data_IF_921201536778
#
_entry.id   IF_921201536778
#
_cell.length_a   1.000
_cell.length_b   1.000
_cell.length_c   1.000
_cell.angle_alpha   90.00
_cell.angle_beta   90.00
_cell.angle_gamma   90.00
#
_symmetry.space_group_name_H-M   'P 1'
#
loop_
_entity.id
_entity.type
_entity.pdbx_description
1 polymer ?
#
# COMPACT_ATOMS: atom_id res chain seq x y z
N UNK A 1 12.42 20.52 -1.08
CA UNK A 1 10.97 20.90 -0.75
C UNK A 1 10.84 20.33 0.47
N UNK A 2 9.68 20.31 1.17
CA UNK A 2 8.72 20.04 2.13
C UNK A 2 7.63 19.68 2.18
N UNK A 3 8.33 18.04 2.39
CA UNK A 3 7.16 16.90 2.26
C UNK A 3 6.23 16.41 3.49
N UNK A 4 4.87 16.00 3.29
CA UNK A 4 4.12 15.58 4.63
C UNK A 4 3.80 14.16 3.57
N UNK A 5 4.40 13.28 4.15
CA UNK A 5 4.69 11.77 3.91
C UNK A 5 3.04 11.07 5.00
N UNK A 6 1.69 10.83 4.95
CA UNK A 6 1.05 10.59 5.98
C UNK A 6 1.39 8.56 5.72
N UNK A 7 0.92 8.14 7.12
CA UNK A 7 0.68 6.52 6.47
C UNK A 7 2.90 5.89 6.59
N UNK A 8 3.27 7.19 6.94
CA UNK A 8 5.34 6.59 6.62
C UNK A 8 5.71 5.77 7.35
N UNK A 9 4.50 5.42 8.37
CA UNK A 9 5.66 4.12 9.73
C UNK A 9 4.71 2.78 9.01
N UNK A 10 4.00 3.02 7.92
CA UNK A 10 3.53 1.90 7.25
C UNK A 10 4.57 1.13 6.47
N UNK A 11 4.34 0.15 5.48
CA UNK A 11 4.93 -0.32 4.60
C UNK A 11 4.97 0.55 3.32
N UNK A 12 4.60 0.63 2.63
CA UNK A 12 4.63 1.53 1.34
C UNK A 12 5.19 3.23 1.68
N UNK A 13 4.63 3.70 2.64
CA UNK A 13 5.03 4.68 2.99
C UNK A 13 6.41 5.20 3.66
N UNK A 14 6.95 3.89 4.78
CA UNK A 14 8.15 3.64 5.05
C UNK A 14 9.16 3.22 3.69
N UNK A 15 9.09 2.53 2.79
CA UNK A 15 9.62 2.01 2.50
C UNK A 15 10.03 3.76 0.79
N UNK A 16 8.95 4.51 0.54
CA UNK A 16 8.97 5.52 -0.06
C UNK A 16 9.73 6.79 1.04
N UNK A 17 9.81 6.71 2.39
CA UNK A 17 10.59 7.63 2.71
C UNK A 17 12.26 7.81 3.16
N UNK A 18 12.37 6.13 3.13
CA UNK A 18 13.84 5.77 2.58
C UNK A 18 13.85 5.93 1.44
N UNK A 19 13.98 5.28 0.33
CA UNK A 19 13.67 6.09 -0.88
C UNK A 19 13.68 7.55 -1.26
N UNK A 20 13.11 8.02 -0.69
CA UNK A 20 12.81 9.86 -0.80
C UNK A 20 14.13 10.23 -0.51
N UNK A 21 14.83 10.01 0.55
CA UNK A 21 15.61 10.73 1.39
C UNK A 21 17.31 10.39 1.04
N UNK A 22 16.90 9.10 0.37
CA UNK A 22 17.83 8.72 -0.14
C UNK A 22 18.47 9.16 -2.18
N UNK A 23 17.39 9.81 -2.60
CA UNK A 23 17.15 10.40 -3.96
C UNK A 23 17.37 12.00 -3.71
N UNK A 24 16.58 12.36 -2.66
CA UNK A 24 16.51 13.90 -2.65
C UNK A 24 17.28 14.30 -0.97
N UNK A 25 18.50 14.20 -1.10
CA UNK A 25 18.67 14.13 0.36
C UNK A 25 18.69 15.82 1.11
N UNK A 26 18.55 16.74 -0.28
CA UNK A 26 17.88 18.02 0.21
C UNK A 26 16.51 18.78 0.45
N UNK A 27 16.01 17.74 0.39
CA UNK A 27 14.33 17.49 0.54
C UNK A 27 14.10 17.58 2.42
N UNK A 28 13.18 18.23 3.21
CA UNK A 28 12.87 17.74 4.27
C UNK A 28 11.83 16.89 4.37
N UNK A 29 11.18 15.93 5.01
CA UNK A 29 10.27 14.63 5.04
C UNK A 29 9.88 14.96 6.23
N UNK A 30 8.55 15.21 6.39
CA UNK A 30 7.47 14.74 8.04
C UNK A 30 6.63 13.96 7.43
N UNK A 31 6.85 12.81 8.40
CA UNK A 31 6.24 11.76 8.73
C UNK A 31 5.28 11.77 9.03
N UNK A 32 3.90 11.90 8.93
CA UNK A 32 2.34 11.51 9.96
C UNK A 32 2.08 10.70 9.98
N UNK A 33 1.94 9.97 10.98
CA UNK A 33 1.55 8.60 11.29
C UNK A 33 0.78 8.29 12.58
N UNK A 34 -0.32 7.39 12.64
CA UNK A 34 -0.88 7.70 13.86
C UNK A 34 -0.66 6.38 15.07
N UNK A 35 -0.11 5.45 14.40
CA UNK A 35 0.73 4.22 15.13
C UNK A 35 -0.27 3.34 15.10
N UNK A 36 -1.00 3.10 14.41
CA UNK A 36 -2.23 1.82 14.71
C UNK A 36 -1.44 0.90 14.20
N UNK A 37 -2.31 -0.67 14.25
CA UNK A 37 -2.06 -1.94 14.35
C UNK A 37 -0.51 -2.33 13.40
N UNK A 38 -0.53 -1.80 12.25
CA UNK A 38 0.18 -1.50 10.68
C UNK A 38 1.23 -0.51 10.74
N UNK A 39 1.32 0.24 11.68
CA UNK A 39 2.00 1.69 11.50
C UNK A 39 3.46 1.15 12.89
N UNK A 40 4.52 1.32 12.68
CA UNK A 40 5.65 0.46 13.33
C UNK A 40 6.66 1.55 13.16
N UNK A 41 7.19 2.00 13.97
CA UNK A 41 8.43 3.10 14.26
C UNK A 41 9.84 2.61 13.94
N UNK A 42 9.86 1.32 14.58
CA UNK A 42 10.97 0.68 13.48
C UNK A 42 11.26 0.48 12.35
N UNK A 43 10.67 0.77 11.38
CA UNK A 43 10.15 0.70 10.01
C UNK A 43 11.31 2.05 9.83
N UNK A 44 11.27 3.08 10.30
CA UNK A 44 11.95 4.36 10.04
C UNK A 44 13.05 4.56 11.42
N UNK A 45 13.79 3.55 12.06
CA UNK A 45 14.88 3.70 12.29
C UNK A 45 15.83 3.92 12.13
N UNK A 46 16.04 3.82 11.01
CA UNK A 46 17.35 4.14 10.09
C UNK A 46 17.78 5.85 9.44
N UNK A 47 16.48 6.47 9.92
CA UNK A 47 16.04 7.76 9.00
C UNK A 47 16.02 8.69 10.52
N UNK A 48 15.48 8.39 11.44
CA UNK A 48 14.96 9.01 12.72
C UNK A 48 15.97 10.49 13.20
N UNK A 49 17.31 10.45 12.88
CA UNK A 49 18.09 10.77 13.58
C UNK A 49 18.78 11.30 12.56
N UNK A 50 18.21 11.31 10.98
CA UNK A 50 18.13 12.66 9.92
C UNK A 50 17.77 13.82 10.58
N UNK A 51 18.54 14.77 10.29
CA UNK A 51 18.10 16.41 10.31
C UNK A 51 17.31 16.98 9.52
N UNK A 52 17.09 15.94 8.11
CA UNK A 52 16.31 16.53 7.24
C UNK A 52 14.46 15.46 7.38
N UNK A 53 14.81 14.84 8.17
CA UNK A 53 13.27 13.81 8.51
C UNK A 53 12.80 14.51 10.17
N UNK A 54 11.40 14.29 10.01
CA UNK A 54 10.87 14.70 11.71
C UNK A 54 9.50 13.51 11.49
N UNK A 55 9.36 12.85 12.53
CA UNK A 55 8.32 12.00 13.16
C UNK A 55 7.32 12.60 13.72
N UNK A 56 5.99 12.64 13.28
CA UNK A 56 4.62 13.37 13.85
C UNK A 56 3.41 12.44 14.61
N UNK A 57 3.88 12.29 16.07
CA UNK A 57 2.30 11.07 15.90
C UNK A 57 0.73 12.16 15.33
N UNK A 58 0.08 11.69 14.87
CA UNK A 58 -1.18 12.32 14.87
C UNK A 58 -2.05 11.47 13.78
N UNK A 59 -3.35 11.78 14.26
CA UNK A 59 -4.66 11.17 13.32
C UNK A 59 -4.41 12.18 11.85
N UNK A 60 -4.69 11.29 10.72
CA UNK A 60 -5.18 12.37 9.60
C UNK A 60 -6.65 13.60 9.56
N UNK A 61 -7.37 12.34 10.96
CA UNK A 61 -8.69 12.98 10.91
C UNK A 61 -8.65 13.86 11.90
N UNK A 62 -7.74 14.30 12.43
CA UNK A 62 -7.57 15.38 13.65
C UNK A 62 -7.51 16.49 13.15
N UNK A 63 -8.34 17.22 13.06
CA UNK A 63 -7.97 18.50 12.26
C UNK A 63 -7.44 19.55 12.86
N UNK A 64 -7.30 19.57 14.11
CA UNK A 64 -6.35 20.81 14.35
C UNK A 64 -5.20 20.35 14.57
N UNK A 65 -4.34 18.72 14.99
CA UNK A 65 -3.28 18.57 14.81
C UNK A 65 -2.84 18.55 12.91
N UNK A 66 -3.75 18.55 12.01
CA UNK A 66 -2.56 18.62 10.90
C UNK A 66 -2.71 19.94 10.43
N UNK A 67 -3.96 20.68 10.91
CA UNK A 67 -3.63 22.64 10.24
C UNK A 67 -2.45 22.49 11.25
N UNK A 68 -2.70 22.61 12.41
CA UNK A 68 -1.48 22.79 13.40
C UNK A 68 -0.03 22.58 12.83
N UNK A 69 0.24 21.19 11.89
CA UNK A 69 1.35 21.11 11.34
C UNK A 69 1.49 21.29 10.16
N UNK A 70 0.61 22.25 9.22
CA UNK A 70 0.35 22.46 8.21
C UNK A 70 1.32 23.85 8.52
N UNK A 71 0.53 24.07 9.18
CA UNK A 71 1.16 25.66 9.87
C UNK A 71 2.34 26.28 10.26
N UNK A 72 2.88 25.04 10.99
CA UNK A 72 4.24 24.95 11.65
C UNK A 72 5.91 24.76 10.24
N UNK A 73 4.79 23.42 9.33
CA UNK A 73 5.84 23.11 8.75
C UNK A 73 6.08 23.66 6.91
N UNK A 74 4.59 24.46 7.01
CA UNK A 74 4.45 24.99 5.32
C UNK A 74 4.55 24.10 4.07
N UNK A 75 3.92 22.80 3.77
CA UNK A 75 4.40 21.67 3.15
C UNK A 75 4.09 22.45 1.72
N UNK A 76 5.18 21.71 0.99
CA UNK A 76 4.92 22.21 -0.36
C UNK A 76 3.80 21.01 -0.97
N UNK A 77 4.56 19.72 -0.74
CA UNK A 77 4.06 18.47 -1.16
C UNK A 77 3.27 17.89 0.21
N UNK A 78 2.29 17.00 -0.14
CA UNK A 78 1.34 16.16 0.42
C UNK A 78 1.27 14.63 0.04
N UNK A 79 1.88 13.91 0.31
CA UNK A 79 1.28 12.18 -0.33
C UNK A 79 0.79 11.30 0.51
N UNK A 80 -0.14 11.26 0.32
CA UNK A 80 -1.05 9.93 1.37
C UNK A 80 -1.30 8.59 1.14
N UNK A 81 -0.56 8.21 2.19
CA UNK A 81 -0.30 6.66 1.87
C UNK A 81 -1.23 6.11 3.18
N UNK A 82 -1.88 6.92 4.11
CA UNK A 82 -2.74 6.44 5.19
C UNK A 82 -3.99 6.40 4.76
N UNK A 83 -4.01 4.81 5.22
CA UNK A 83 -5.30 4.32 5.31
C UNK A 83 -5.52 3.09 5.73
N UNK A 84 -6.95 2.37 6.53
CA UNK A 84 -6.92 1.13 6.62
C UNK A 84 -7.00 0.33 5.52
N UNK A 85 -6.68 -0.65 5.30
CA UNK A 85 -5.78 -1.36 4.36
C UNK A 85 -6.53 -3.19 4.32
N UNK A 86 -6.68 -4.05 4.89
CA UNK A 86 -6.76 -4.89 4.93
C UNK A 86 -8.58 -5.50 4.79
N UNK A 87 -8.77 -6.38 3.79
CA UNK A 87 -9.82 -6.31 3.26
C UNK A 87 -10.64 -7.79 4.37
N UNK A 88 -10.35 -8.01 5.27
CA UNK A 88 -11.10 -9.04 5.60
C UNK A 88 -11.39 -7.94 7.06
N UNK A 89 -10.79 -7.06 7.41
CA UNK A 89 -10.77 -6.32 8.63
C UNK A 89 -12.30 -5.22 8.26
N UNK A 90 -11.78 -4.62 7.23
CA UNK A 90 -13.14 -3.76 6.80
C UNK A 90 -14.51 -4.22 6.25
N UNK A 91 -14.51 -6.15 6.06
CA UNK A 91 -15.74 -6.71 6.35
C UNK A 91 -16.30 -7.14 7.43
N UNK A 92 -15.39 -6.91 8.80
CA UNK A 92 -15.67 -6.60 10.09
C UNK A 92 -16.12 -5.55 10.70
N UNK A 93 -15.75 -4.52 10.37
CA UNK A 93 -15.90 -3.41 10.81
C UNK A 93 -15.38 -2.14 9.72
N UNK A 94 -16.36 -1.54 8.64
CA UNK A 94 -16.45 -0.90 7.94
C UNK A 94 -15.97 0.41 8.62
N UNK A 95 -16.81 0.74 9.79
CA UNK A 95 -16.79 2.07 10.37
C UNK A 95 -15.25 2.96 10.18
N UNK A 96 -14.31 2.14 10.35
CA UNK A 96 -12.76 2.69 10.57
C UNK A 96 -12.27 2.87 9.60
N UNK A 97 -12.78 2.21 8.05
CA UNK A 97 -12.12 2.31 6.70
C UNK A 97 -12.69 3.84 6.43
N UNK A 98 -14.72 4.11 6.43
CA UNK A 98 -14.57 5.26 5.98
C UNK A 98 -14.47 6.35 6.77
N UNK A 99 -13.92 6.37 8.26
CA UNK A 99 -13.55 7.57 8.93
C UNK A 99 -12.24 7.81 8.65
N UNK A 100 -11.16 6.74 8.54
CA UNK A 100 -9.72 6.98 8.09
C UNK A 100 -9.54 7.48 6.12
N UNK A 101 -10.12 6.28 5.47
CA UNK A 101 -9.83 6.36 3.81
C UNK A 101 -10.57 7.36 2.99
N UNK A 102 -11.72 8.15 3.63
CA UNK A 102 -13.18 9.12 3.39
C UNK A 102 -12.22 10.37 4.26
N UNK A 103 -12.83 10.22 5.57
CA UNK A 103 -12.97 11.31 6.48
C UNK A 103 -11.59 12.29 6.41
N UNK A 104 -10.26 11.33 7.00
CA UNK A 104 -9.06 11.59 7.04
C UNK A 104 -8.88 12.32 5.84
N UNK A 105 -8.90 11.68 4.48
CA UNK A 105 -8.10 12.31 3.49
C UNK A 105 -9.12 13.61 2.77
N UNK A 106 -10.21 13.89 3.27
CA UNK A 106 -11.01 15.17 3.14
C UNK A 106 -10.18 15.79 4.26
N UNK A 107 -9.97 15.58 5.19
CA UNK A 107 -9.39 16.73 6.17
C UNK A 107 -8.03 17.04 5.96
N UNK A 108 -6.93 15.99 5.27
CA UNK A 108 -5.53 16.51 4.25
C UNK A 108 -5.79 17.51 3.28
N UNK A 109 -6.75 17.38 2.43
CA UNK A 109 -7.31 18.22 1.11
C UNK A 109 -7.70 19.34 1.57
N UNK A 110 -8.65 19.65 2.79
CA UNK A 110 -9.24 21.18 3.24
C UNK A 110 -7.92 21.56 4.07
N UNK A 111 -6.92 20.87 4.29
CA UNK A 111 -5.65 22.05 5.00
C UNK A 111 -4.87 22.42 3.90
N UNK A 112 -4.58 21.09 2.50
CA UNK A 112 -3.66 21.52 1.40
C UNK A 112 -4.72 22.70 0.41
N UNK A 113 -5.78 22.72 1.00
CA UNK A 113 -6.58 24.33 -0.04
C UNK A 113 -6.12 25.32 0.65
N UNK A 114 -6.42 24.83 2.13
CA UNK A 114 -6.12 26.62 3.05
C UNK A 114 -4.53 26.97 2.28
N UNK A 115 -4.06 25.60 3.04
CA UNK A 115 -1.91 26.61 3.12
C UNK A 115 -1.62 26.57 1.57
N UNK A 116 -2.53 26.48 0.22
CA UNK A 116 -1.97 26.44 -0.98
C UNK A 116 -0.91 25.72 -1.21
N UNK A 117 -0.85 24.17 -1.29
CA UNK A 117 0.03 23.59 -1.57
C UNK A 117 0.72 23.38 -3.02
N UNK A 118 1.40 22.76 -3.18
CA UNK A 118 2.05 22.81 -4.86
C UNK A 118 1.30 21.51 -5.63
N UNK A 119 1.54 20.31 -4.52
CA UNK A 119 0.88 19.05 -4.95
C UNK A 119 0.62 18.10 -3.98
N UNK A 120 -0.69 17.46 -3.92
CA UNK A 120 -1.52 16.76 -3.26
C UNK A 120 -1.09 15.32 -3.90
N UNK A 121 -0.77 14.24 -3.39
CA UNK A 121 -0.59 13.43 -4.40
C UNK A 121 -1.35 12.16 -3.45
N UNK A 122 -2.82 11.18 -3.97
CA UNK A 122 -3.38 9.74 -3.23
C UNK A 122 -2.93 8.94 -3.69
N UNK A 123 -2.58 8.05 -2.94
CA UNK A 123 -2.02 6.43 -3.14
C UNK A 123 -2.96 5.85 -2.83
N UNK A 124 -3.70 5.04 -4.04
CA UNK A 124 -4.75 4.32 -4.24
C UNK A 124 -4.54 2.68 -4.82
N UNK A 125 -5.69 2.10 -4.88
CA UNK A 125 -5.37 0.57 -4.93
C UNK A 125 -5.85 0.17 -6.92
N UNK A 126 -5.82 -0.99 -7.25
CA UNK A 126 -6.10 -1.53 -8.60
C UNK A 126 -8.06 -2.08 -8.22
N UNK A 127 -8.12 -2.28 -6.59
CA UNK A 127 -9.07 -2.82 -6.76
C UNK A 127 -10.19 -1.80 -6.41
N UNK A 128 -10.28 -0.61 -6.64
CA UNK A 128 -11.41 -0.08 -7.12
C UNK A 128 -12.08 -0.03 -8.11
N UNK A 129 -11.32 -0.52 -9.11
CA UNK A 129 -11.85 -1.24 -10.48
C UNK A 129 -12.58 -2.50 -10.38
N UNK A 130 -12.78 -3.37 -9.24
CA UNK A 130 -13.23 -4.54 -9.18
C UNK A 130 -12.89 -5.91 -9.51
N UNK A 131 -13.91 -6.53 -10.34
CA UNK A 131 -13.03 -7.99 -10.49
C UNK A 131 -12.88 -8.41 -12.01
N UNK A 132 -11.81 -9.34 -12.58
CA UNK A 132 -11.83 -9.28 -14.21
C UNK A 132 -11.76 -11.16 -14.04
N UNK A 133 -12.40 -11.80 -15.28
CA UNK A 133 -12.60 -13.03 -15.25
C UNK A 133 -11.65 -13.79 -15.55
N UNK A 134 -11.00 -14.92 -14.73
CA UNK A 134 -9.38 -15.84 -15.34
C UNK A 134 -9.65 -16.23 -16.50
N UNK A 135 -10.85 -16.35 -17.40
CA UNK A 135 -10.79 -16.97 -18.98
C UNK A 135 -10.90 -15.82 -19.50
N UNK A 136 -10.48 -14.59 -19.17
CA UNK A 136 -10.45 -13.39 -20.25
C UNK A 136 -8.65 -12.65 -19.79
N UNK A 137 -7.86 -12.92 -19.95
CA UNK A 137 -6.49 -12.63 -20.12
C UNK A 137 -5.80 -11.48 -21.06
N UNK A 138 -6.83 -11.22 -21.82
CA UNK A 138 -6.53 -9.98 -22.69
C UNK A 138 -7.32 -8.83 -22.18
N UNK A 139 -8.08 -9.05 -20.83
CA UNK A 139 -8.35 -7.48 -20.26
C UNK A 139 -7.52 -7.36 -18.91
N UNK A 140 -7.31 -5.62 -19.32
CA UNK A 140 -6.97 -4.71 -18.04
C UNK A 140 -7.01 -3.69 -17.70
N UNK A 141 -7.34 -3.58 -16.35
CA UNK A 141 -7.83 -2.40 -16.06
C UNK A 141 -6.70 -1.03 -16.83
N UNK A 142 -7.65 -0.16 -17.10
CA UNK A 142 -7.13 0.98 -17.32
C UNK A 142 -7.64 2.08 -17.05
N UNK A 143 -6.83 3.47 -16.45
CA UNK A 143 -7.46 4.86 -16.27
C UNK A 143 -9.26 4.75 -16.44
N UNK A 144 -9.32 4.85 -17.28
CA UNK A 144 -10.93 4.98 -17.72
C UNK A 144 -11.75 3.70 -17.73
N UNK A 145 -11.32 2.61 -16.76
CA UNK A 145 -12.52 1.72 -16.33
C UNK A 145 -13.18 2.19 -15.16
N UNK A 146 -14.59 2.23 -15.29
CA UNK A 146 -15.11 2.29 -14.59
C UNK A 146 -14.72 1.65 -13.29
N UNK A 147 -15.38 2.57 -11.95
CA UNK A 147 -15.21 2.11 -10.63
C UNK A 147 -16.58 0.92 -10.44
N UNK A 148 -15.71 -0.33 -9.89
CA UNK A 148 -16.93 -0.95 -9.42
C UNK A 148 -16.62 -2.09 -8.06
N UNK A 149 -16.11 -1.42 -7.24
CA UNK A 149 -15.72 -1.99 -5.97
C UNK A 149 -16.64 -3.34 -5.16
N UNK A 150 -15.45 -4.18 -4.40
CA UNK A 150 -16.52 -5.45 -3.97
C UNK A 150 -16.27 -5.98 -2.85
N UNK A 151 -15.29 -4.67 -2.02
CA UNK A 151 -15.14 -4.58 -0.53
C UNK A 151 -15.48 -3.43 0.07
N UNK A 152 -15.95 -2.95 1.03
CA UNK A 152 -15.95 -1.79 1.91
C UNK A 152 -14.73 -1.56 2.01
N UNK A 153 -13.88 -2.12 1.85
CA UNK A 153 -12.27 -1.25 1.56
C UNK A 153 -12.09 -0.63 0.38
N UNK A 154 -12.33 -1.52 -0.85
CA UNK A 154 -11.92 -0.77 -2.13
C UNK A 154 -12.80 0.42 -2.49
N UNK A 155 -14.15 0.51 -1.83
CA UNK A 155 -15.03 1.06 -1.76
C UNK A 155 -14.78 2.43 -1.38
N UNK A 156 -14.73 2.31 0.61
CA UNK A 156 -13.47 3.73 0.89
C UNK A 156 -12.27 4.30 -0.01
N UNK A 157 -11.67 3.25 -0.45
CA UNK A 157 -10.65 3.81 -1.38
C UNK A 157 -10.88 4.58 -2.45
N UNK A 158 -11.83 3.77 -3.19
CA UNK A 158 -12.64 4.72 -4.77
C UNK A 158 -13.14 5.96 -4.15
N UNK A 159 -14.12 6.31 -3.19
CA UNK A 159 -14.66 7.16 -2.20
C UNK A 159 -13.47 8.50 -2.26
N UNK A 160 -11.86 7.90 -1.86
CA UNK A 160 -11.42 8.76 -1.58
C UNK A 160 -10.48 9.43 -3.10
N UNK A 161 -10.52 8.87 -3.53
CA UNK A 161 -9.72 9.31 -5.36
C UNK A 161 -11.21 9.81 -6.06
N UNK A 162 -12.31 9.86 -5.78
CA UNK A 162 -13.54 10.58 -6.45
C UNK A 162 -13.19 11.95 -5.61
N UNK A 163 -13.48 11.80 -4.27
CA UNK A 163 -13.31 12.89 -3.83
C UNK A 163 -11.87 14.02 -4.34
N UNK A 164 -10.61 13.20 -4.76
CA UNK A 164 -9.69 13.69 -5.08
C UNK A 164 -9.60 14.86 -6.11
N UNK A 165 -10.09 13.84 -7.13
CA UNK A 165 -11.10 14.45 -8.37
C UNK A 165 -11.96 15.35 -8.10
N UNK A 166 -12.93 15.43 -7.70
CA UNK A 166 -14.06 16.36 -7.43
C UNK A 166 -13.54 17.61 -6.53
N UNK A 167 -12.01 17.61 -5.73
CA UNK A 167 -11.22 18.89 -4.94
C UNK A 167 -10.50 19.63 -6.40
N UNK A 168 -10.23 18.77 -7.19
CA UNK A 168 -9.27 19.03 -8.49
C UNK A 168 -10.46 20.17 -8.87
N UNK A 169 -11.43 19.52 -9.38
CA UNK A 169 -12.31 20.42 -10.56
C UNK A 169 -13.14 21.04 -9.61
N UNK A 170 -13.38 21.25 -8.56
CA UNK A 170 -14.39 22.41 -7.31
C UNK A 170 -13.05 23.35 -6.96
N UNK A 171 -11.96 23.02 -6.45
CA UNK A 171 -11.35 23.72 -5.88
C UNK A 171 -9.91 24.18 -6.49
N UNK A 172 -9.66 23.69 -7.82
CA UNK A 172 -8.19 23.89 -8.20
C UNK A 172 -7.68 22.88 -7.74
N UNK A 173 -7.47 22.26 -6.69
CA UNK A 173 -6.43 21.62 -5.86
C UNK A 173 -5.62 21.17 -6.80
N UNK A 174 -4.17 21.14 -7.13
CA UNK A 174 -3.00 20.51 -7.77
C UNK A 174 -3.15 18.59 -7.29
N UNK A 175 -4.03 18.34 -7.55
CA UNK A 175 -4.14 16.58 -7.34
C UNK A 175 -3.40 16.02 -8.50
N UNK A 176 -2.92 14.42 -8.28
CA UNK A 176 -3.09 13.52 -8.76
C UNK A 176 -2.87 11.85 -8.09
N UNK A 177 -3.53 10.96 -8.62
CA UNK A 177 -3.61 9.77 -8.25
C UNK A 177 -2.50 8.52 -8.49
N UNK A 178 -2.34 7.40 -7.52
CA UNK A 178 -1.52 6.66 -8.70
C UNK A 178 -3.23 5.17 -7.97
N UNK A 179 -2.90 4.31 -9.11
CA UNK A 179 -4.03 3.23 -8.62
C UNK A 179 -2.51 2.00 -8.44
N UNK A 180 -1.93 1.48 -7.96
CA UNK A 180 -0.96 0.16 -7.76
C UNK A 180 -1.45 -1.07 -7.68
N UNK A 181 -0.93 -2.31 -8.28
CA UNK A 181 -1.26 -3.25 -8.39
C UNK A 181 -1.09 -3.66 -6.59
N UNK A 182 -0.78 -4.98 -5.69
CA UNK A 182 -0.16 -5.53 -5.19
C UNK A 182 0.95 -5.55 -4.75
N UNK A 183 1.10 -4.28 -3.89
CA UNK A 183 2.92 -4.27 -3.45
C UNK A 183 3.19 -5.51 -2.85
N UNK A 184 4.49 -6.06 -2.82
CA UNK A 184 5.41 -6.77 -2.14
C UNK A 184 6.94 -6.34 -1.73
N UNK A 185 7.54 -6.57 -0.83
CA UNK A 185 9.31 -6.01 -0.37
C UNK A 185 9.15 -6.01 1.09
N UNK A 186 10.25 -5.54 1.06
CA UNK A 186 10.86 -5.03 2.80
C UNK A 186 9.44 -4.13 3.54
N UNK A 187 9.41 -4.86 4.49
CA UNK A 187 8.39 -3.95 5.93
C UNK A 187 7.75 -4.53 5.49
N UNK A 188 7.04 -5.16 4.26
CA UNK A 188 5.40 -5.46 4.33
C UNK A 188 4.53 -6.62 5.49
N UNK A 189 3.84 -5.61 6.20
CA UNK A 189 2.98 -6.44 7.46
C UNK A 189 2.49 -7.47 7.64
N UNK A 190 2.82 -8.59 8.44
CA UNK A 190 3.07 -9.97 8.85
C UNK A 190 1.16 -10.54 8.04
N UNK A 191 0.62 -9.65 8.17
CA UNK A 191 -0.85 -10.65 8.04
C UNK A 191 -1.03 -10.66 6.43
N UNK A 192 -0.32 -10.32 5.57
CA UNK A 192 -0.63 -10.38 4.07
C UNK A 192 -0.03 -11.50 3.59
N UNK A 193 -0.39 -11.94 2.41
CA UNK A 193 0.01 -13.57 1.87
C UNK A 193 1.20 -13.33 2.03
N UNK A 194 2.49 -13.10 1.35
CA UNK A 194 3.60 -13.37 0.97
C UNK A 194 4.57 -13.06 2.51
N UNK A 195 4.40 -12.16 3.20
CA UNK A 195 5.30 -12.37 4.88
C UNK A 195 4.37 -13.18 5.48
N UNK A 196 3.08 -13.43 5.74
CA UNK A 196 2.58 -14.86 6.17
C UNK A 196 3.13 -15.60 6.04
N UNK A 197 2.98 -16.26 4.76
CA UNK A 197 3.83 -17.20 4.24
C UNK A 197 5.32 -17.55 4.40
N UNK A 198 6.03 -16.64 4.33
CA UNK A 198 7.33 -16.79 5.00
C UNK A 198 7.70 -16.59 6.53
N UNK A 199 6.65 -15.90 7.05
CA UNK A 199 6.98 -16.30 8.47
C UNK A 199 6.44 -17.76 8.89
N UNK A 200 5.21 -18.18 8.28
CA UNK A 200 5.11 -19.27 8.62
C UNK A 200 5.95 -20.26 8.78
N UNK A 201 5.83 -20.41 7.03
CA UNK A 201 7.34 -21.11 6.98
C UNK A 201 8.14 -21.64 7.82
N UNK A 202 9.17 -20.55 7.92
CA UNK A 202 10.48 -20.67 8.60
C UNK A 202 9.80 -21.40 10.13
N UNK A 203 9.01 -21.07 11.00
CA UNK A 203 8.42 -21.71 11.89
C UNK A 203 7.93 -23.38 11.42
N UNK A 204 7.77 -23.92 10.08
CA UNK A 204 7.47 -25.18 10.22
C UNK A 204 5.80 -25.06 10.32
N UNK A 205 5.22 -23.95 9.87
CA UNK A 205 3.50 -24.12 10.05
C UNK A 205 2.60 -24.31 9.24
N UNK A 206 1.38 -24.22 9.31
CA UNK A 206 0.89 -24.52 8.59
C UNK A 206 0.17 -22.67 7.37
N UNK A 207 0.31 -23.37 6.30
CA UNK A 207 0.09 -21.94 5.13
C UNK A 207 -1.13 -22.12 4.74
N UNK A 208 -1.90 -21.24 5.45
CA UNK A 208 -3.15 -21.10 5.17
C UNK A 208 -3.63 -20.51 3.68
N UNK A 209 -4.29 -21.40 2.63
CA UNK A 209 -4.32 -20.74 1.27
C UNK A 209 -5.93 -20.25 1.23
N UNK A 210 -6.64 -19.36 0.91
CA UNK A 210 -8.22 -19.16 0.79
C UNK A 210 -8.27 -19.93 -0.33
N UNK A 211 -9.16 -20.93 -0.48
CA UNK A 211 -10.34 -21.82 -1.33
C UNK A 211 -9.28 -22.63 -2.28
N UNK A 212 -9.14 -22.34 -3.46
CA UNK A 212 -7.99 -23.55 -3.93
C UNK A 212 -6.58 -22.36 -4.51
N UNK A 213 -6.62 -21.21 -3.82
CA UNK A 213 -5.61 -20.41 -4.19
C UNK A 213 -5.55 -19.89 -5.55
N UNK A 214 -6.66 -20.04 -6.55
CA UNK A 214 -6.56 -20.03 -7.93
C UNK A 214 -6.69 -18.41 -8.14
N UNK A 215 -6.71 -17.49 -7.23
CA UNK A 215 -7.14 -15.80 -7.52
C UNK A 215 -5.85 -15.42 -8.13
N UNK A 216 -5.54 -14.51 -8.98
CA UNK A 216 -4.47 -13.97 -9.73
C UNK A 216 -4.39 -12.96 -9.23
N UNK A 217 -3.11 -12.40 -8.98
CA UNK A 217 -2.97 -10.61 -8.80
C UNK A 217 -1.71 -10.19 -9.30
N UNK A 218 -1.59 -8.97 -9.88
CA UNK A 218 -0.36 -8.26 -10.48
C UNK A 218 0.26 -7.85 -9.16
N UNK A 219 1.59 -8.61 -9.10
CA UNK A 219 2.40 -8.05 -7.56
C UNK A 219 3.63 -7.09 -7.95
N UNK A 220 3.40 -6.16 -8.06
CA UNK A 220 4.76 -4.81 -7.94
C UNK A 220 5.58 -4.83 -6.48
N UNK A 221 6.74 -5.09 -7.12
CA UNK A 221 7.92 -4.33 -5.95
C UNK A 221 7.67 -3.13 -5.84
N UNK A 222 7.96 -3.08 -4.22
CA UNK A 222 7.88 -1.77 -3.47
C UNK A 222 8.67 -0.74 -4.27
N UNK A 223 10.08 -0.99 -4.03
CA UNK A 223 10.86 0.25 -4.63
C UNK A 223 10.42 0.57 -6.32
N UNK A 224 10.06 -0.32 -7.08
CA UNK A 224 9.68 0.06 -8.12
C UNK A 224 8.34 1.20 -8.33
N UNK A 225 7.29 1.07 -7.24
CA UNK A 225 6.55 1.70 -6.61
C UNK A 225 6.72 2.70 -6.43
N UNK A 226 7.52 3.13 -5.46
CA UNK A 226 8.19 4.38 -4.35
C UNK A 226 8.75 5.30 -5.64
N UNK A 227 9.54 4.45 -6.90
CA UNK A 227 10.22 5.14 -7.84
C UNK A 227 9.14 5.89 -8.77
N UNK A 228 7.75 5.39 -9.08
CA UNK A 228 6.66 5.44 -9.71
C UNK A 228 5.93 6.44 -9.01
N UNK A 229 6.08 6.91 -7.80
CA UNK A 229 4.79 7.97 -7.16
C UNK A 229 6.14 8.97 -7.43
N UNK A 230 7.22 9.11 -7.00
CA UNK A 230 8.33 9.99 -6.77
C UNK A 230 7.86 11.09 -8.24
N UNK A 231 8.23 10.05 -9.88
CA UNK A 231 8.16 10.39 -10.43
C UNK A 231 6.53 10.75 -10.80
N UNK A 232 5.77 10.34 -10.61
CA UNK A 232 4.03 11.39 -10.65
C UNK A 232 4.11 12.55 -10.10
N UNK A 233 4.63 12.39 -8.64
CA UNK A 233 4.96 13.74 -7.60
C UNK A 233 5.86 15.00 -8.49
N UNK A 234 6.35 14.86 -9.13
CA UNK A 234 7.97 15.80 -9.75
C UNK A 234 7.01 16.16 -11.10
N UNK A 235 6.72 15.05 -11.58
CA UNK A 235 6.47 15.33 -13.23
C UNK A 235 5.05 14.76 -14.21
N UNK A 236 3.96 14.28 -13.13
CA UNK A 236 2.79 14.07 -13.48
C UNK A 236 2.27 15.04 -13.72
N UNK A 237 0.76 15.05 -14.77
CA UNK A 237 0.07 15.97 -14.59
C UNK A 237 -0.84 15.84 -13.48
N UNK A 238 -1.56 17.49 -13.76
CA UNK A 238 -2.32 17.59 -12.21
C UNK A 238 -3.61 17.40 -12.24
N UNK A 239 -4.16 16.49 -11.82
CA UNK A 239 -6.08 16.11 -12.26
C UNK A 239 -5.76 15.03 -12.82
N UNK A 240 -4.66 14.21 -12.80
CA UNK A 240 -4.64 12.82 -13.81
C UNK A 240 -4.79 11.70 -12.89
N UNK A 241 -4.95 10.53 -13.12
CA UNK A 241 -4.80 9.02 -12.77
C UNK A 241 -4.02 8.55 -13.35
N UNK A 242 -2.87 7.24 -12.79
CA UNK A 242 -1.98 6.84 -13.19
C UNK A 242 -1.99 5.04 -12.77
N UNK A 243 -2.18 4.01 -13.39
CA UNK A 243 -1.98 2.89 -13.26
C UNK A 243 -0.87 2.91 -12.80
N UNK A 244 -0.36 1.88 -11.84
CA UNK A 244 1.00 1.55 -11.38
C UNK A 244 1.34 0.07 -11.23
N UNK A 245 1.61 -1.08 -12.32
CA UNK A 245 1.61 -2.37 -12.34
C UNK A 245 2.63 -2.84 -12.23
N UNK A 246 2.47 -4.07 -11.74
CA UNK A 246 3.85 -4.71 -11.73
C UNK A 246 4.14 -5.63 -13.09
N UNK A 247 3.21 -6.25 -13.87
CA UNK A 247 3.30 -6.98 -15.13
C UNK A 247 3.59 -8.80 -14.55
N UNK A 248 3.40 -8.71 -13.18
CA UNK A 248 3.93 -9.85 -12.78
C UNK A 248 2.55 -10.89 -12.12
N UNK A 249 1.47 -11.38 -12.70
CA UNK A 249 0.47 -11.87 -12.34
C UNK A 249 0.79 -13.16 -12.00
N UNK A 250 0.36 -13.57 -11.09
CA UNK A 250 0.73 -15.10 -10.36
C UNK A 250 -0.34 -15.36 -9.28
N UNK A 251 -1.01 -16.50 -9.72
CA UNK A 251 -1.94 -17.18 -8.86
C UNK A 251 -1.51 -17.59 -7.22
N UNK A 252 -2.42 -17.02 -6.37
CA UNK A 252 -1.63 -17.31 -4.85
C UNK A 252 -0.74 -18.46 -4.53
N UNK A 253 -1.44 -19.53 -5.19
CA UNK A 253 -0.86 -20.95 -4.80
C UNK A 253 0.47 -21.03 -5.16
N UNK A 254 0.76 -20.33 -6.73
CA UNK A 254 1.87 -20.48 -7.22
C UNK A 254 3.02 -19.64 -6.43
N UNK A 255 3.04 -18.40 -5.56
CA UNK A 255 3.52 -17.73 -5.27
C UNK A 255 3.87 -18.54 -3.57
N UNK A 256 2.79 -19.71 -3.38
CA UNK A 256 2.79 -19.95 -1.48
C UNK A 256 3.79 -20.91 -1.42
N UNK A 257 3.69 -22.02 -2.78
CA UNK A 257 4.60 -23.07 -3.58
C UNK A 257 6.40 -22.11 -3.97
N UNK A 258 6.56 -21.21 -4.18
CA UNK A 258 7.72 -20.66 -4.79
C UNK A 258 8.40 -20.25 -3.42
N UNK A 259 7.42 -19.73 -2.15
CA UNK A 259 8.52 -19.18 -1.23
C UNK A 259 8.54 -20.84 0.00
N UNK A 260 7.98 -21.63 -0.51
CA UNK A 260 8.18 -23.07 0.15
C UNK A 260 9.40 -23.39 -0.72
N UNK A 261 9.55 -23.59 -1.85
CA UNK A 261 10.64 -23.94 -2.64
C UNK A 261 11.99 -22.67 -2.26
N UNK A 262 11.75 -21.68 -2.09
CA UNK A 262 13.01 -20.71 -2.30
C UNK A 262 13.09 -21.18 -0.57
N UNK A 263 12.45 -21.34 0.38
CA UNK A 263 13.10 -21.79 1.74
C UNK A 263 13.31 -23.26 2.02
N UNK A 264 13.53 -23.60 0.97
CA UNK A 264 13.74 -25.35 1.35
C UNK A 264 12.53 -26.42 2.22
N UNK A 265 11.30 -25.72 2.30
CA UNK A 265 10.17 -26.66 3.31
C UNK A 265 9.53 -27.44 2.13
N UNK A 266 8.59 -27.91 3.12
CA UNK A 266 7.72 -28.92 2.65
C UNK A 266 6.22 -27.98 1.94
N UNK A 267 5.95 -28.69 0.97
CA UNK A 267 4.52 -28.38 0.53
C UNK A 267 3.31 -28.87 1.42
N UNK A 268 3.69 -29.94 1.75
CA UNK A 268 2.89 -30.11 2.99
C UNK A 268 2.53 -29.19 4.09
N UNK A 269 3.24 -28.35 4.31
CA UNK A 269 2.51 -27.26 5.18
C UNK A 269 1.48 -26.60 4.46
N UNK A 270 1.37 -26.55 3.09
CA UNK A 270 -0.27 -25.60 2.97
C UNK A 270 -1.35 -26.46 2.66
N UNK A 271 -1.93 -25.31 3.62
CA UNK A 271 -3.55 -26.03 4.00
C UNK A 271 -4.67 -25.34 3.49
N UNK A 272 -5.56 -25.89 2.71
CA UNK A 272 -6.74 -24.80 1.88
C UNK A 272 -7.96 -24.44 3.00
N UNK A 273 -8.48 -23.11 2.98
CA UNK A 273 -8.87 -22.93 3.89
C UNK A 273 -10.19 -22.23 3.58
N UNK A 274 -11.72 -21.96 4.18
CA UNK A 274 -12.51 -21.30 3.53
C UNK A 274 -12.31 -19.59 3.15
N UNK A 275 -13.08 -20.36 1.70
CA UNK A 275 -12.70 -18.13 1.37
C UNK A 275 -13.16 -17.42 1.65
N UNK A 276 -12.84 -16.01 2.17
CA UNK A 276 -13.80 -14.96 1.93
C UNK A 276 -14.99 -14.55 1.00
N UNK A 277 -15.79 -13.38 1.87
CA UNK A 277 -16.92 -13.01 1.29
C UNK A 277 -15.88 -12.27 0.39
N UNK A 278 -16.73 -11.81 -1.22
CA UNK A 278 -16.55 -11.02 -2.28
C UNK A 278 -14.75 -11.21 -2.63
N UNK A 279 -14.18 -12.11 -2.97
CA UNK A 279 -12.80 -12.37 -2.92
C UNK A 279 -12.97 -12.57 -4.32
N UNK A 280 -12.15 -11.48 -4.84
CA UNK A 280 -12.28 -11.06 -6.65
C UNK A 280 -11.15 -12.37 -7.06
N UNK A 281 -11.73 -12.66 -8.19
CA UNK A 281 -10.88 -14.13 -9.06
C UNK A 281 -9.37 -13.17 -9.38
N UNK A 282 -9.55 -11.91 -10.26
CA UNK A 282 -8.36 -11.45 -10.79
C UNK A 282 -8.45 -9.81 -10.79
N UNK A 283 -7.20 -9.22 -10.46
CA UNK A 283 -6.24 -8.23 -10.87
C UNK A 283 -5.35 -8.05 -12.09
N UNK A 284 -5.36 -7.28 -12.93
CA UNK A 284 -4.83 -7.01 -13.98
C UNK A 284 -4.47 -4.93 -14.55
N UNK A 285 -4.13 -4.64 -13.97
CA UNK A 285 -3.53 -3.24 -14.44
C UNK A 285 -2.89 -2.75 -15.88
N UNK A 286 -3.03 -1.86 -16.67
CA UNK A 286 -2.44 -1.48 -17.68
C UNK A 286 -1.76 -0.46 -17.15
N UNK A 287 -0.52 -0.08 -17.32
CA UNK A 287 0.50 1.12 -16.81
C UNK A 287 1.03 1.69 -18.27
N UNK A 288 0.54 1.44 -19.12
CA UNK A 288 0.69 2.00 -20.17
C UNK A 288 0.52 3.87 -20.67
N UNK A 289 -0.16 4.18 -19.64
CA UNK A 289 -0.46 5.63 -19.67
C UNK A 289 1.05 6.31 -18.89
N UNK A 290 1.53 5.84 -17.88
CA UNK A 290 2.82 6.37 -16.96
C UNK A 290 4.06 6.40 -17.34
N UNK A 291 3.68 5.11 -18.67
CA UNK A 291 5.07 4.49 -18.89
C UNK A 291 4.91 5.78 -20.57
N UNK A 292 4.14 5.88 -21.12
CA UNK A 292 3.84 6.98 -22.08
C UNK A 292 4.53 8.47 -22.28
N UNK A 293 3.45 8.88 -21.12
CA UNK A 293 3.63 10.01 -19.93
C UNK A 293 5.12 10.41 -19.30
N UNK A 294 5.22 9.74 -18.35
CA UNK A 294 6.35 9.91 -17.38
C UNK A 294 7.47 8.96 -18.23
N UNK A 295 7.41 7.52 -18.83
CA UNK A 295 9.07 6.82 -19.06
C UNK A 295 8.91 6.10 -18.15
N UNK A 296 8.03 5.90 -17.04
CA UNK A 296 8.15 4.40 -16.11
C UNK A 296 7.62 3.32 -16.31
N UNK A 297 8.79 2.41 -16.03
CA UNK A 297 8.23 1.14 -15.97
C UNK A 297 8.46 0.08 -14.75
N UNK A 298 8.27 -1.06 -14.56
CA UNK A 298 8.75 -1.68 -13.30
C UNK A 298 10.17 -2.52 -13.76
N UNK A 299 10.92 -2.48 -12.81
CA UNK A 299 12.39 -2.61 -13.27
C UNK A 299 12.22 -4.69 -12.75
N UNK A 300 11.57 -4.40 -11.61
CA UNK A 300 11.86 -6.23 -10.46
C UNK A 300 10.92 -7.13 -11.67
N UNK A 301 11.06 -7.84 -11.98
CA UNK A 301 10.56 -9.45 -12.12
C UNK A 301 10.41 -10.09 -10.54
N UNK A 302 9.39 -10.84 -10.98
CA UNK A 302 8.73 -11.25 -9.75
C UNK A 302 9.75 -12.17 -9.01
N UNK A 303 10.47 -13.05 -10.35
CA UNK A 303 11.35 -14.31 -9.01
C UNK A 303 12.44 -13.30 -8.92
N UNK A 304 12.91 -12.22 -9.15
CA UNK A 304 13.84 -11.53 -8.34
C UNK A 304 13.68 -10.79 -7.06
N UNK A 305 12.54 -9.95 -7.27
CA UNK A 305 11.53 -9.71 -6.13
C UNK A 305 11.63 -10.77 -4.96
N UNK A 306 11.03 -11.62 -5.31
CA UNK A 306 10.72 -12.19 -4.24
C UNK A 306 11.75 -13.08 -3.58
N UNK A 307 12.90 -13.45 -4.06
CA UNK A 307 14.23 -13.59 -3.36
C UNK A 307 14.83 -12.60 -2.09
N UNK A 308 14.99 -11.09 -2.96
CA UNK A 308 15.20 -9.93 -1.80
C UNK A 308 13.96 -9.41 -0.99
N UNK A 309 12.87 -9.94 -1.10
CA UNK A 309 12.23 -9.84 -0.16
C UNK A 309 12.42 -11.20 1.08
N UNK A 310 12.68 -12.54 0.58
CA UNK A 310 12.92 -13.80 1.58
C UNK A 310 14.42 -13.19 2.30
N UNK A 311 15.01 -13.16 1.14
CA UNK A 311 16.53 -12.83 2.32
C UNK A 311 16.37 -11.24 2.89
N UNK A 312 15.61 -10.08 2.76
CA UNK A 312 15.01 -9.16 3.66
C UNK A 312 14.53 -9.71 5.74
N UNK A 313 13.38 -10.60 4.92
CA UNK A 313 12.91 -11.39 6.33
C UNK A 313 14.11 -11.78 7.12
N UNK A 314 14.71 -12.87 6.14
CA UNK A 314 15.44 -13.49 7.13
C UNK A 314 17.13 -12.60 7.77
N UNK A 315 17.09 -11.91 7.23
CA UNK A 315 18.23 -10.74 7.96
C UNK A 315 17.44 -9.88 9.01
N UNK A 316 16.15 -10.00 8.75
CA UNK A 316 15.31 -9.01 9.53
C UNK A 316 14.31 -9.69 10.58
N UNK A 317 14.91 -10.93 10.96
CA UNK A 317 13.90 -11.17 11.96
C UNK A 317 13.57 -10.25 13.09
N UNK A 318 14.28 -9.87 13.85
CA UNK A 318 14.24 -9.27 15.13
C UNK A 318 12.94 -8.27 15.27
N UNK A 319 12.78 -7.70 13.47
CA UNK A 319 11.93 -6.35 13.25
C UNK A 319 10.34 -6.93 13.03
N UNK A 320 10.01 -8.02 12.47
CA UNK A 320 8.74 -9.01 12.58
C UNK A 320 8.59 -9.63 13.86
N UNK A 321 9.29 -10.31 14.36
CA UNK A 321 9.37 -11.11 15.70
C UNK A 321 8.53 -9.99 16.74
N UNK A 322 8.96 -8.98 16.67
CA UNK A 322 8.59 -8.03 17.52
C UNK A 322 6.99 -7.86 17.44
N UNK A 323 6.22 -7.56 16.08
CA UNK A 323 5.29 -6.91 15.72
C UNK A 323 5.05 -8.53 15.92
N UNK A 324 4.63 -9.53 15.23
CA UNK A 324 3.72 -10.98 15.83
C UNK A 324 3.64 -11.45 17.40
N UNK A 325 4.89 -10.79 18.09
CA UNK A 325 4.28 -10.87 19.56
C UNK A 325 3.48 -10.14 20.09
N UNK A 326 3.02 -8.96 19.80
CA UNK A 326 1.74 -8.01 20.10
C UNK A 326 0.81 -8.51 19.37
N UNK A 327 -0.41 -7.79 19.67
CA UNK A 327 -1.65 -7.66 19.41
C UNK A 327 -2.05 -8.23 17.58
N UNK A 328 -0.90 -8.33 17.01
CA UNK A 328 -0.91 -9.34 16.30
C UNK A 328 -1.40 -11.15 16.14
N UNK A 329 -0.96 -11.74 17.62
CA UNK A 329 -1.15 -13.08 17.46
C UNK A 329 -2.54 -13.09 17.81
N UNK A 330 -3.37 -12.58 18.56
CA UNK A 330 -4.77 -12.57 18.92
C UNK A 330 -5.61 -12.14 17.98
N UNK A 331 -5.32 -11.17 17.03
CA UNK A 331 -6.04 -11.18 15.72
C UNK A 331 -5.70 -12.81 14.50
N UNK A 332 -4.41 -12.88 14.59
CA UNK A 332 -3.77 -14.44 13.84
C UNK A 332 -4.86 -15.64 14.18
N UNK A 333 -4.59 -15.82 15.58
CA UNK A 333 -5.77 -16.68 16.45
C UNK A 333 -7.24 -16.47 15.76
N UNK A 334 -7.79 -15.65 15.56
CA UNK A 334 -8.82 -15.51 16.23
C UNK A 334 -9.66 -15.88 14.20
N UNK A 335 -8.33 -15.22 13.27
CA UNK A 335 -9.11 -15.44 11.67
C UNK A 335 -8.61 -17.10 11.18
N UNK A 336 -7.60 -17.78 11.83
CA UNK A 336 -7.26 -18.89 11.52
C UNK A 336 -7.66 -20.16 12.07
N UNK A 337 -7.86 -19.81 13.33
CA UNK A 337 -8.51 -20.98 14.40
C UNK A 337 -9.85 -22.06 14.11
N UNK A 338 -10.67 -21.09 13.71
CA UNK A 338 -11.87 -21.29 13.23
C UNK A 338 -12.28 -21.69 11.61
N UNK A 339 -11.47 -21.41 10.91
CA UNK A 339 -11.18 -21.61 9.36
C UNK A 339 -10.69 -23.17 8.98
#
# INVERSE_FOLDING_TARGET
MTIIVTGGAGFIGGNYIHYHLAQHPEDRVICLDKLTYAGNLSTLASVLDKPNFRFVKADICDREAVYGLFEEEKPDVVINFAAESHVDRSIEDPTIFLQTNIIGTSVLMDACRKYGIERYHQVSTDEVYGDLPLDRPDLFFTETTPIHTSSPYSSSKASADLLALAYHRTYGLPVSISRCSNNYGPYHFPEKLIPLMIINALHDKTLPVYGEGLNVRDWLYVEDHCKAIDLIVRKGHVGEVYNVGGHNEMRNIDIVKLIVHELGKSEDLITFVTDRKGHDLRYAIDPTKIHNELGWLPETKFENGIKKTIAWYLENMKWWETIISGEYKSYYEKMYSNR
#
